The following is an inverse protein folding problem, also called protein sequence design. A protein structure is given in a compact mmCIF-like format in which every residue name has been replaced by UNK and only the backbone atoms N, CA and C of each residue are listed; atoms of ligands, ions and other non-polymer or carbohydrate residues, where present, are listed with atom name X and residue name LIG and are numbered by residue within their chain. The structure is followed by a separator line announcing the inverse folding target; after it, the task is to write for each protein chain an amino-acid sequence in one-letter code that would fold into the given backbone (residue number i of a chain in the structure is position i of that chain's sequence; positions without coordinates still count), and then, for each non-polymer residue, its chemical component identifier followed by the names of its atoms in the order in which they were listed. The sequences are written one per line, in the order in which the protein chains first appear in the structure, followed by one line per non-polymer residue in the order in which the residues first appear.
data_IF_343735863078
#
_entry.id   IF_343735863078
#
_cell.length_a   1.000
_cell.length_b   1.000
_cell.length_c   1.000
_cell.angle_alpha   90.00
_cell.angle_beta   90.00
_cell.angle_gamma   90.00
#
_symmetry.space_group_name_H-M   'P 1'
#
loop_
_entity.id
_entity.type
_entity.pdbx_description
1 polymer ?
#
# COMPACT_ATOMS: atom_id res chain seq x y z
N UNK A 1 11.21 -29.97 -0.04
CA UNK A 1 10.35 -28.99 0.18
C UNK A 1 10.47 -27.60 -0.09
N UNK A 2 10.64 -27.12 -1.35
CA UNK A 2 11.23 -25.93 -1.72
C UNK A 2 10.15 -25.03 -1.45
N UNK A 3 9.88 -24.27 -0.72
CA UNK A 3 9.24 -23.00 -0.68
C UNK A 3 9.22 -22.19 -1.42
N UNK A 4 9.19 -22.26 -2.59
CA UNK A 4 9.34 -20.62 -3.32
C UNK A 4 9.30 -19.75 -2.87
N UNK A 5 10.06 -18.90 -2.45
CA UNK A 5 9.45 -17.36 -1.81
C UNK A 5 8.59 -16.44 -3.16
N UNK A 6 7.72 -16.75 -3.22
CA UNK A 6 6.50 -15.73 -3.70
C UNK A 6 6.76 -13.99 -3.19
N UNK A 7 7.55 -13.43 -3.87
CA UNK A 7 7.41 -11.99 -2.87
C UNK A 7 6.97 -11.53 -4.27
N UNK A 8 5.40 -10.41 -4.24
CA UNK A 8 5.20 -10.07 -4.98
C UNK A 8 4.99 -8.59 -5.01
N UNK A 9 5.86 -8.09 -6.42
CA UNK A 9 5.70 -6.88 -6.61
C UNK A 9 4.78 -6.31 -7.34
N UNK A 10 3.95 -4.90 -6.72
CA UNK A 10 3.39 -4.63 -6.80
C UNK A 10 4.17 -3.44 -7.66
N UNK A 11 3.23 -2.94 -9.41
CA UNK A 11 3.98 -2.13 -9.97
C UNK A 11 2.85 -1.40 -10.20
N UNK A 12 2.31 0.40 -9.58
CA UNK A 12 1.52 1.44 -10.39
C UNK A 12 1.74 1.87 -11.32
N UNK A 13 1.02 1.68 -12.31
CA UNK A 13 1.57 2.18 -13.90
C UNK A 13 0.06 3.42 -14.02
N UNK A 14 0.54 4.63 -14.26
CA UNK A 14 -0.26 5.69 -14.82
C UNK A 14 -0.33 5.79 -16.44
N UNK A 15 -1.54 5.34 -16.97
CA UNK A 15 -1.17 6.01 -18.28
C UNK A 15 -2.05 7.51 -18.21
N UNK A 16 -1.90 8.36 -19.39
CA UNK A 16 -2.13 9.54 -19.34
C UNK A 16 -3.39 9.80 -19.53
N UNK A 17 -4.66 10.54 -18.57
CA UNK A 17 -5.71 10.65 -18.58
C UNK A 17 -6.80 10.73 -17.46
N UNK A 18 -7.13 9.52 -16.84
CA UNK A 18 -7.96 9.58 -16.08
C UNK A 18 -8.16 8.42 -15.34
N UNK A 19 -7.24 7.42 -15.22
CA UNK A 19 -7.62 6.31 -14.70
C UNK A 19 -5.73 5.74 -14.25
N UNK A 20 -5.54 4.99 -12.48
CA UNK A 20 -4.16 4.40 -12.39
C UNK A 20 -4.35 3.14 -12.75
N UNK A 21 -3.65 2.34 -12.88
CA UNK A 21 -3.74 0.38 -12.67
C UNK A 21 -2.62 0.27 -11.81
N UNK A 22 -3.15 -0.29 -11.10
CA UNK A 22 -2.25 -1.10 -9.74
C UNK A 22 -2.11 -2.52 -10.56
N UNK A 23 -0.95 -3.16 -11.00
CA UNK A 23 -1.02 -4.35 -11.50
C UNK A 23 -0.25 -5.16 -10.65
N UNK A 24 -0.16 -6.64 -10.07
CA UNK A 24 0.64 -7.18 -9.20
C UNK A 24 1.23 -8.54 -10.00
N UNK A 25 2.83 -8.88 -9.82
CA UNK A 25 3.68 -9.87 -10.49
C UNK A 25 3.92 -10.73 -9.22
N UNK A 26 4.14 -11.55 -10.00
CA UNK A 26 4.81 -12.77 -8.98
C UNK A 26 6.66 -12.75 -9.34
N UNK A 27 7.40 -13.01 -8.52
CA UNK A 27 8.62 -12.85 -8.71
C UNK A 27 9.33 -14.29 -8.42
N UNK A 28 9.98 -14.70 -9.65
CA UNK A 28 11.05 -15.86 -9.69
C UNK A 28 12.22 -15.31 -9.06
N UNK A 29 12.96 -16.32 -7.59
CA UNK A 29 14.00 -15.48 -6.93
C UNK A 29 15.13 -16.67 -7.65
N UNK A 30 15.07 -17.65 -8.24
CA UNK A 30 15.85 -18.45 -9.18
C UNK A 30 16.71 -17.90 -10.00
N UNK A 31 15.77 -16.74 -11.04
CA UNK A 31 16.49 -16.20 -12.24
C UNK A 31 15.88 -14.56 -12.33
N UNK A 32 15.83 -14.57 -10.45
CA UNK A 32 16.02 -13.08 -10.24
C UNK A 32 14.89 -11.81 -11.10
N UNK A 33 13.94 -12.53 -11.89
CA UNK A 33 12.69 -11.58 -12.35
C UNK A 33 11.42 -11.62 -12.10
N UNK A 34 10.51 -10.75 -12.31
CA UNK A 34 8.93 -11.09 -12.29
C UNK A 34 8.57 -12.19 -13.36
N UNK A 35 7.44 -12.28 -13.07
CA UNK A 35 6.14 -13.20 -14.56
C UNK A 35 6.32 -12.22 -15.48
N UNK A 36 5.94 -12.64 -16.76
CA UNK A 36 5.89 -11.78 -17.76
C UNK A 36 4.68 -10.73 -18.06
N UNK A 37 3.64 -11.68 -17.32
CA UNK A 37 2.28 -10.91 -17.12
C UNK A 37 2.17 -10.82 -15.63
N UNK A 38 1.09 -9.75 -15.37
CA UNK A 38 0.33 -9.49 -14.28
C UNK A 38 -0.30 -10.74 -13.66
N UNK A 39 -0.48 -11.18 -12.05
CA UNK A 39 -1.13 -11.89 -11.79
C UNK A 39 -3.14 -11.56 -11.55
N UNK A 40 -2.59 -10.16 -11.28
CA UNK A 40 -3.69 -9.29 -11.32
C UNK A 40 -3.97 -8.37 -10.86
N UNK A 41 -4.56 -7.37 -11.33
CA UNK A 41 -4.28 -5.94 -11.96
C UNK A 41 -5.96 -5.23 -11.05
N UNK A 42 -6.01 -3.99 -10.90
CA UNK A 42 -6.75 -3.09 -10.26
C UNK A 42 -7.19 -1.71 -11.46
N UNK A 43 -8.49 -1.36 -11.64
CA UNK A 43 -8.12 -0.13 -12.19
C UNK A 43 -8.85 0.78 -10.88
N UNK A 44 -8.01 2.24 -10.58
CA UNK A 44 -8.80 2.90 -10.12
C UNK A 44 -9.72 3.93 -10.69
N UNK A 45 -10.62 3.89 -10.37
CA UNK A 45 -11.59 4.46 -10.74
C UNK A 45 -11.25 6.04 -11.25
N UNK A 46 -10.76 6.48 -10.42
CA UNK A 46 -9.79 8.22 -10.50
C UNK A 46 -8.55 7.90 -10.70
N UNK A 47 -7.82 8.82 -11.86
CA UNK A 47 -6.16 9.08 -12.30
C UNK A 47 -5.92 9.82 -10.91
N UNK A 48 -4.65 9.25 -10.65
CA UNK A 48 -3.54 9.86 -9.37
C UNK A 48 -2.25 9.50 -10.30
N UNK A 49 -1.42 10.88 -10.08
CA UNK A 49 -0.23 10.87 -10.88
C UNK A 49 0.89 10.25 -10.03
N UNK A 50 0.65 9.54 -9.25
CA UNK A 50 1.76 9.19 -7.97
C UNK A 50 0.53 8.65 -6.80
N UNK A 51 0.49 6.76 -7.03
CA UNK A 51 0.08 6.10 -5.68
C UNK A 51 0.95 5.97 -4.59
N UNK A 52 0.87 6.00 -3.34
CA UNK A 52 1.78 5.35 -2.58
C UNK A 52 1.21 4.36 -2.19
N UNK A 53 2.34 3.11 -1.72
CA UNK A 53 1.99 1.58 -1.46
C UNK A 53 2.98 1.22 0.00
N UNK A 54 2.24 1.04 1.11
CA UNK A 54 2.51 0.20 2.13
C UNK A 54 2.15 -1.16 2.21
N UNK A 55 3.31 -2.29 2.29
CA UNK A 55 2.65 -3.94 2.44
C UNK A 55 2.51 -4.00 3.77
N UNK A 56 1.46 -4.76 4.37
CA UNK A 56 1.81 -4.93 5.74
C UNK A 56 2.75 -6.37 5.66
N UNK A 57 3.47 -6.86 6.81
CA UNK A 57 5.01 -7.25 6.85
C UNK A 57 4.29 -9.03 6.76
N UNK A 58 2.77 -9.12 7.07
CA UNK A 58 1.99 -10.34 6.64
C UNK A 58 2.15 -11.09 5.00
N UNK A 59 2.48 -9.94 4.11
CA UNK A 59 2.52 -10.15 3.15
C UNK A 59 0.78 -10.46 2.62
N UNK A 60 -0.34 -10.11 3.57
CA UNK A 60 -1.57 -10.58 2.75
C UNK A 60 -2.38 -9.55 2.81
N UNK A 61 -1.91 -8.37 3.35
CA UNK A 61 -2.32 -7.18 3.12
C UNK A 61 -1.46 -5.71 2.75
N UNK A 62 -1.98 -5.05 1.82
CA UNK A 62 -1.39 -3.27 1.49
C UNK A 62 -2.23 -2.17 1.49
N UNK A 63 -1.75 -1.15 1.96
CA UNK A 63 -2.87 0.28 1.40
C UNK A 63 -2.42 0.95 0.67
N UNK A 64 -2.93 1.54 -0.58
CA UNK A 64 -2.78 2.05 -1.54
C UNK A 64 -3.44 3.87 -0.85
N UNK A 65 -2.26 4.80 -1.18
CA UNK A 65 -2.94 6.02 -1.49
C UNK A 65 -3.45 6.54 -2.45
N UNK A 66 -4.56 7.01 -2.73
CA UNK A 66 -4.89 7.53 -4.06
C UNK A 66 -5.52 9.01 -4.14
N UNK A 67 -6.17 9.65 -4.94
CA UNK A 67 -6.35 11.42 -4.79
C UNK A 67 -7.18 11.48 -4.01
N UNK A 68 -8.30 10.76 -3.30
CA UNK A 68 -9.31 10.97 -1.98
C UNK A 68 -9.26 10.49 -1.27
N UNK A 69 -8.22 10.06 -0.69
CA UNK A 69 -7.65 9.12 0.49
C UNK A 69 -6.70 7.83 0.28
N UNK A 70 -7.00 6.80 0.66
CA UNK A 70 -6.88 5.65 1.01
C UNK A 70 -7.66 4.51 0.83
N UNK A 71 -7.07 3.83 0.05
CA UNK A 71 -7.80 1.77 -0.50
C UNK A 71 -6.96 1.22 0.22
N UNK A 72 -7.69 0.17 1.23
CA UNK A 72 -7.17 -1.56 1.65
C UNK A 72 -7.21 -2.35 0.42
N UNK A 73 -6.29 -3.08 0.06
CA UNK A 73 -5.88 -4.51 -0.36
C UNK A 73 -5.85 -5.72 0.18
N UNK A 74 -6.68 -6.45 -0.13
CA UNK A 74 -6.55 -7.85 0.74
C UNK A 74 -5.87 -8.86 -0.28
N UNK A 75 -5.16 -9.58 -0.20
CA UNK A 75 -4.51 -10.77 -1.07
C UNK A 75 -5.35 -11.84 -0.80
N UNK A 76 -5.31 -12.69 -1.77
CA UNK A 76 -6.02 -14.21 -1.69
C UNK A 76 -5.41 -15.18 -2.93
N UNK A 77 -4.95 -16.28 -2.52
CA UNK A 77 -4.96 -17.14 -3.29
C UNK A 77 -3.27 -17.45 -3.46
N UNK A 78 -2.67 -18.73 -3.81
CA UNK A 78 -1.42 -18.99 -4.29
C UNK A 78 -0.54 -19.00 -5.77
N UNK A 79 0.81 -18.75 -5.47
CA UNK A 79 1.20 -19.20 -6.79
C UNK A 79 0.35 -18.27 -8.12
N UNK A 80 -0.21 -18.91 -8.91
CA UNK A 80 -0.63 -18.37 -10.12
C UNK A 80 -2.21 -18.06 -9.85
N UNK A 81 -2.96 -17.67 -8.87
CA UNK A 81 -4.15 -17.50 -8.33
C UNK A 81 -4.06 -16.32 -7.92
N UNK A 82 -3.32 -15.57 -7.67
CA UNK A 82 -3.57 -14.45 -6.64
C UNK A 82 -4.82 -13.47 -7.50
N UNK A 83 -5.59 -13.04 -6.14
CA UNK A 83 -6.68 -12.11 -6.43
C UNK A 83 -6.56 -11.27 -5.38
N UNK A 84 -7.36 -9.96 -5.32
CA UNK A 84 -7.07 -8.99 -3.95
C UNK A 84 -8.91 -8.47 -3.77
N UNK A 85 -9.44 -8.53 -3.01
CA UNK A 85 -10.27 -7.90 -2.65
C UNK A 85 -9.98 -6.22 -2.30
N UNK A 86 -10.75 -4.98 -3.04
CA UNK A 86 -10.32 -3.71 -2.22
C UNK A 86 -11.62 -3.37 -1.13
N UNK A 87 -11.41 -3.21 -0.11
CA UNK A 87 -11.78 -2.75 0.92
C UNK A 87 -11.69 -1.15 1.44
N UNK A 88 -12.70 -0.48 2.21
CA UNK A 88 -12.64 0.70 2.19
C UNK A 88 -11.73 0.93 3.35
N UNK A 89 -11.34 2.16 3.54
CA UNK A 89 -10.16 2.63 4.23
C UNK A 89 -10.45 3.66 5.44
N UNK A 90 -10.12 4.20 6.65
CA UNK A 90 -11.00 4.99 6.95
C UNK A 90 -10.32 6.44 6.67
N UNK A 91 -9.46 6.37 5.96
CA UNK A 91 -8.78 7.55 5.36
C UNK A 91 -9.44 7.93 4.61
N UNK A 92 -10.92 8.49 4.27
CA UNK A 92 -11.64 8.73 3.07
C UNK A 92 -11.39 10.29 3.25
N UNK A 93 -11.56 11.47 1.83
CA UNK A 93 -11.62 12.89 1.50
C UNK A 93 -10.38 13.57 2.14
N UNK A 94 -9.53 13.16 2.39
CA UNK A 94 -8.44 13.66 3.28
C UNK A 94 -7.30 13.75 1.89
N UNK A 95 -7.64 13.32 0.80
CA UNK A 95 -6.37 13.52 -0.03
C UNK A 95 -5.09 12.42 0.07
N UNK A 96 -4.52 12.64 -0.83
CA UNK A 96 -2.97 11.64 -1.02
C UNK A 96 -2.21 11.65 0.65
N UNK A 97 -1.74 10.49 0.31
CA UNK A 97 -0.69 10.50 1.62
C UNK A 97 0.64 9.83 1.46
N UNK A 98 1.18 11.28 1.49
CA UNK A 98 2.90 11.13 0.67
C UNK A 98 3.83 10.47 1.36
N UNK A 99 3.36 9.87 2.63
CA UNK A 99 3.97 8.46 3.26
C UNK A 99 3.26 7.90 3.85
N UNK A 100 3.51 6.30 3.73
CA UNK A 100 2.82 5.28 4.53
C UNK A 100 3.80 4.59 4.79
N UNK A 101 3.77 3.44 6.15
CA UNK A 101 4.63 2.11 6.32
C UNK A 101 4.13 1.88 7.07
N UNK A 102 4.03 0.94 7.37
CA UNK A 102 3.88 -0.45 8.17
C UNK A 102 4.56 -0.42 9.54
N UNK A 103 4.81 -0.67 10.35
CA UNK A 103 5.60 -1.22 11.94
C UNK A 103 6.01 -2.54 11.63
N UNK A 104 7.08 -3.18 12.07
CA UNK A 104 8.12 -4.39 11.49
C UNK A 104 6.67 -5.67 12.31
N UNK A 105 6.61 -5.37 13.26
CA UNK A 105 5.39 -6.11 13.87
C UNK A 105 4.09 -6.29 13.27
N UNK A 106 3.88 -5.28 12.67
CA UNK A 106 2.71 -5.29 11.86
C UNK A 106 1.49 -4.64 12.45
N UNK A 107 1.23 -4.41 13.76
CA UNK A 107 0.29 -3.91 14.45
C UNK A 107 0.20 -2.26 14.27
N UNK A 108 1.01 -1.69 13.44
CA UNK A 108 0.68 -0.44 13.64
C UNK A 108 1.02 0.23 12.25
N UNK A 109 0.46 1.26 11.55
CA UNK A 109 0.37 2.17 10.24
C UNK A 109 0.67 3.42 10.87
N UNK A 110 1.67 3.89 9.90
CA UNK A 110 1.97 5.50 10.05
C UNK A 110 1.72 6.32 8.71
N UNK A 111 0.75 7.25 8.59
CA UNK A 111 0.24 8.13 7.81
C UNK A 111 1.37 9.30 7.64
N UNK A 112 0.91 10.16 6.70
CA UNK A 112 1.71 11.56 6.14
C UNK A 112 1.31 11.91 5.15
N UNK A 113 -0.30 13.02 5.59
CA UNK A 113 -1.02 13.39 3.88
C UNK A 113 -0.88 14.87 3.52
N UNK A 114 -1.17 15.47 2.59
CA UNK A 114 -1.27 16.31 1.79
C UNK A 114 -2.35 17.31 2.95
N UNK A 115 -3.42 16.99 3.58
CA UNK A 115 -4.44 17.20 4.12
C UNK A 115 -3.52 18.20 5.58
N UNK A 116 -2.27 17.25 6.07
CA UNK A 116 -1.57 17.87 6.51
C UNK A 116 -0.81 17.22 7.97
N UNK A 117 -1.77 16.27 8.06
CA UNK A 117 -1.70 15.42 9.39
C UNK A 117 -0.84 14.81 9.08
N UNK A 118 -0.12 13.99 10.57
CA UNK A 118 0.80 12.72 11.02
C UNK A 118 -0.43 12.24 11.73
N UNK A 119 -0.45 10.51 11.19
CA UNK A 119 -1.07 9.48 11.90
C UNK A 119 -0.33 8.25 12.02
N UNK A 120 -1.39 7.64 13.27
CA UNK A 120 -0.80 6.45 13.70
C UNK A 120 -1.72 5.64 14.08
N UNK A 121 -1.70 4.28 13.47
CA UNK A 121 -2.90 3.66 13.88
C UNK A 121 -2.52 2.70 14.31
N UNK A 122 -3.72 1.73 15.26
CA UNK A 122 -3.77 0.19 15.66
C UNK A 122 -4.24 -0.74 14.57
N UNK A 123 -3.08 -1.62 14.20
CA UNK A 123 -4.08 -2.55 12.71
C UNK A 123 -4.05 -4.13 13.55
N UNK A 124 -5.27 -4.56 12.75
CA UNK A 124 -6.04 -3.99 11.74
C UNK A 124 -7.41 -2.88 12.55
N UNK A 125 -7.85 -3.16 13.33
CA UNK A 125 -8.91 -2.57 13.89
C UNK A 125 -8.48 -1.00 13.30
N UNK A 126 -8.03 -0.02 13.08
CA UNK A 126 -7.89 1.27 12.45
C UNK A 126 -8.34 1.90 13.67
N UNK A 127 -8.13 2.04 14.89
CA UNK A 127 -8.19 3.06 15.91
C UNK A 127 -6.77 3.68 16.12
N UNK A 128 -7.61 4.84 16.18
CA UNK A 128 -6.44 6.29 16.21
C UNK A 128 -5.50 6.04 17.19
N UNK A 129 -4.30 6.18 17.33
CA UNK A 129 -3.42 6.15 18.05
C UNK A 129 -2.98 7.64 18.37
N UNK A 130 -2.72 8.16 17.10
CA UNK A 130 -2.24 9.46 16.81
C UNK A 130 -2.90 10.02 15.72
N UNK A 131 -3.04 11.44 15.93
CA UNK A 131 -3.73 12.68 14.85
C UNK A 131 -3.52 13.79 15.18
N UNK A 132 -1.92 14.50 14.35
CA UNK A 132 -1.40 15.14 14.44
C UNK A 132 -1.22 16.36 13.63
N UNK A 133 -1.81 17.42 13.98
CA UNK A 133 -2.60 18.35 12.29
C UNK A 133 -1.09 19.22 11.97
N UNK A 134 -0.54 19.86 11.43
CA UNK A 134 -0.03 21.15 11.03
C UNK A 134 2.00 20.14 11.22
N UNK A 135 1.75 18.37 11.09
CA UNK A 135 3.21 17.99 10.87
C UNK A 135 3.82 17.78 9.71
N UNK A 136 3.83 18.73 8.89
CA UNK A 136 4.12 19.44 7.50
C UNK A 136 5.65 20.26 8.01
N UNK A 137 5.45 20.67 8.99
CA UNK A 137 6.52 21.63 9.11
C UNK A 137 7.95 20.63 9.69
N UNK A 138 7.97 19.57 9.65
CA UNK A 138 8.84 18.11 10.54
C UNK A 138 9.42 17.44 9.37
N UNK A 139 8.87 17.01 8.57
CA UNK A 139 8.77 15.26 8.29
C UNK A 139 8.51 15.46 6.57
N UNK A 140 9.58 14.90 6.26
CA UNK A 140 9.90 14.49 4.72
C UNK A 140 9.85 13.22 4.38
N UNK A 141 10.48 12.33 5.56
CA UNK A 141 10.57 10.87 4.89
C UNK A 141 9.54 9.87 7.06
N UNK A 142 9.14 8.83 6.32
CA UNK A 142 8.69 8.16 7.65
C UNK A 142 9.38 6.54 7.51
N UNK A 143 10.16 6.09 8.64
CA UNK A 143 10.92 4.71 8.73
C UNK A 143 10.43 4.69 10.12
N UNK A 144 10.11 3.00 10.24
CA UNK A 144 9.87 2.52 11.88
C UNK A 144 11.57 1.77 11.64
N UNK A 145 12.46 2.44 12.93
CA UNK A 145 13.56 1.79 13.16
C UNK A 145 13.80 0.72 13.74
N UNK A 146 14.19 -0.33 13.81
CA UNK A 146 14.72 -1.28 14.99
C UNK A 146 15.31 -0.55 15.87
N UNK A 147 14.78 -1.61 17.29
CA UNK A 147 15.87 -1.31 18.28
C UNK A 147 16.37 -2.16 18.79
#
# INVERSE_FOLDING_TARGET
MDGGDVSVEGKVTCSAGTCSLLEIFSFNSENTSPSSSPKATYLFEEGGERVRIAVHPSGDDFVCSTTTGCKLFELYGREDNIKFVCKEFPLQDVGPQKCMAFSVDGSKLATGGVDGHFRLFEWPTMRIIVDEPEAHKSFRDMDFRYS
#
